data_IF_516140582953
#
_entry.id   IF_516140582953
#
_cell.length_a   1.000
_cell.length_b   1.000
_cell.length_c   1.000
_cell.angle_alpha   90.00
_cell.angle_beta   90.00
_cell.angle_gamma   90.00
#
_symmetry.space_group_name_H-M   'P 1'
#
loop_
_entity.id
_entity.type
_entity.pdbx_description
1 polymer ?
#
# COMPACT_ATOMS: atom_id res chain seq x y z
N UNK A 1 27.87 -0.71 -18.93
CA UNK A 1 27.97 -0.78 -17.14
C UNK A 1 26.54 -0.93 -16.42
N UNK A 2 26.18 -1.90 -15.98
CA UNK A 2 24.93 -2.07 -14.92
C UNK A 2 25.91 -1.36 -13.40
N UNK A 3 25.58 -0.23 -13.25
CA UNK A 3 26.00 0.04 -12.16
C UNK A 3 24.82 0.38 -10.92
N UNK A 4 24.19 -1.19 -10.74
CA UNK A 4 22.93 -0.86 -9.91
C UNK A 4 23.72 -1.45 -8.44
N UNK A 5 23.42 -0.47 -7.31
CA UNK A 5 23.64 -1.19 -6.24
C UNK A 5 23.01 -2.58 -6.07
N UNK A 6 23.80 -3.21 -5.50
CA UNK A 6 23.06 -4.55 -5.53
C UNK A 6 22.28 -4.70 -4.30
N UNK A 7 22.49 -3.57 -3.14
CA UNK A 7 21.91 -4.08 -2.05
C UNK A 7 20.92 -3.15 -1.81
N UNK A 8 20.26 -2.46 -2.48
CA UNK A 8 18.84 -1.69 -3.06
C UNK A 8 17.95 -3.17 -3.13
N UNK A 9 17.23 -3.35 -2.06
CA UNK A 9 16.34 -4.15 -1.82
C UNK A 9 15.00 -3.14 -1.58
N UNK A 10 13.57 -4.16 -1.65
CA UNK A 10 12.59 -3.10 -1.52
C UNK A 10 12.60 -3.23 0.37
N UNK A 11 12.27 -4.20 0.46
CA UNK A 11 13.29 -4.64 2.44
C UNK A 11 14.15 -4.94 2.38
N UNK A 12 15.31 -4.75 3.65
CA UNK A 12 16.38 -5.20 3.93
C UNK A 12 16.12 -7.33 4.06
N UNK A 13 16.62 -7.42 4.01
CA UNK A 13 16.70 -9.14 4.05
C UNK A 13 16.90 -9.85 5.24
N UNK A 14 15.68 -9.97 5.82
CA UNK A 14 15.02 -10.53 7.49
C UNK A 14 14.12 -11.18 6.97
N UNK A 15 14.11 -12.55 6.77
CA UNK A 15 13.30 -13.27 7.12
C UNK A 15 12.03 -13.29 8.20
N UNK A 16 11.75 -12.28 8.10
CA UNK A 16 10.69 -11.67 9.51
C UNK A 16 9.29 -12.09 8.74
N UNK A 17 8.42 -12.14 9.14
CA UNK A 17 6.71 -12.11 9.30
C UNK A 17 6.11 -11.75 10.56
N UNK A 18 5.88 -10.42 10.42
CA UNK A 18 4.99 -9.68 11.60
C UNK A 18 3.64 -10.58 11.68
N UNK A 19 3.00 -10.81 10.93
CA UNK A 19 1.28 -11.05 11.03
C UNK A 19 1.12 -12.45 10.29
N UNK A 20 2.03 -13.36 10.14
CA UNK A 20 1.53 -14.53 9.38
C UNK A 20 0.02 -15.40 9.57
N UNK A 21 -0.46 -14.75 10.57
CA UNK A 21 -2.04 -15.15 10.90
C UNK A 21 -3.19 -14.46 10.68
N UNK A 22 -2.77 -13.04 10.29
CA UNK A 22 -3.79 -12.34 10.10
C UNK A 22 -4.61 -12.72 9.29
N UNK A 23 -6.19 -12.89 9.88
CA UNK A 23 -7.35 -13.05 8.74
C UNK A 23 -8.07 -11.74 8.25
N UNK A 24 -7.89 -11.75 7.26
CA UNK A 24 -8.40 -10.40 6.25
C UNK A 24 -9.56 -11.19 5.50
N UNK A 25 -11.17 -10.71 5.96
CA UNK A 25 -12.22 -10.41 5.08
C UNK A 25 -11.89 -9.85 4.26
N UNK A 26 -12.71 -10.03 2.99
CA UNK A 26 -12.64 -9.07 2.06
C UNK A 26 -13.88 -8.04 1.88
N UNK A 27 -13.91 -6.99 2.18
CA UNK A 27 -15.04 -5.78 1.71
C UNK A 27 -14.33 -5.12 0.20
N UNK A 28 -15.64 -4.81 -0.48
CA UNK A 28 -15.79 -3.80 -1.71
C UNK A 28 -16.03 -2.32 -1.00
N UNK A 29 -15.43 -1.58 -1.77
CA UNK A 29 -15.47 0.23 -1.55
C UNK A 29 -16.75 0.67 -2.43
N UNK A 30 -17.25 1.75 -1.03
CA UNK A 30 -18.14 2.62 -1.66
C UNK A 30 -17.68 4.11 -2.65
N UNK A 31 -17.84 4.40 -3.47
CA UNK A 31 -17.23 6.07 -3.89
C UNK A 31 -15.96 5.97 -3.30
N UNK A 32 -15.03 7.03 -3.14
CA UNK A 32 -14.06 7.59 -3.23
C UNK A 32 -13.13 7.17 -1.89
N UNK A 33 -13.23 5.94 -1.38
CA UNK A 33 -13.01 5.42 0.28
C UNK A 33 -12.01 4.38 0.17
N UNK A 34 -11.25 4.22 -1.05
CA UNK A 34 -9.93 2.87 -0.82
C UNK A 34 -9.22 2.74 0.51
N UNK A 35 -9.03 4.08 1.05
CA UNK A 35 -7.88 3.87 1.89
C UNK A 35 -8.76 3.85 3.30
N UNK A 36 -9.87 4.22 3.12
CA UNK A 36 -10.49 3.94 5.19
C UNK A 36 -11.11 2.50 4.73
N UNK A 37 -11.16 1.80 3.48
CA UNK A 37 -11.93 0.92 3.45
C UNK A 37 -10.21 -0.50 3.74
N UNK A 38 -9.56 -0.38 3.23
CA UNK A 38 -8.94 -0.90 2.87
C UNK A 38 -7.69 -1.10 4.30
N UNK A 39 -7.72 0.17 5.11
CA UNK A 39 -7.63 0.44 6.28
C UNK A 39 -8.59 -0.58 6.73
N UNK A 40 -9.92 -0.18 7.48
CA UNK A 40 -10.79 -1.36 8.03
C UNK A 40 -10.38 -3.23 7.56
N UNK A 41 -10.05 -3.26 6.53
CA UNK A 41 -9.62 -4.80 6.13
C UNK A 41 -8.25 -5.46 7.46
N UNK A 42 -7.53 -4.31 7.63
CA UNK A 42 -6.79 -4.82 8.98
C UNK A 42 -6.86 -4.32 10.40
N UNK A 43 -7.99 -3.93 10.47
CA UNK A 43 -8.46 -3.45 11.94
C UNK A 43 -9.59 -4.04 12.07
N UNK A 44 -10.58 -4.29 11.43
CA UNK A 44 -11.80 -5.19 11.10
C UNK A 44 -13.08 -4.10 11.90
N UNK A 45 -13.13 -2.89 11.36
CA UNK A 45 -13.78 -1.74 12.00
C UNK A 45 -14.86 -1.09 10.54
N UNK A 46 -15.87 -0.37 10.89
CA UNK A 46 -16.42 -0.18 9.81
C UNK A 46 -15.51 1.30 8.99
N UNK A 47 -15.52 1.18 7.38
CA UNK A 47 -14.54 2.31 6.96
C UNK A 47 -15.34 3.63 7.13
N UNK A 48 -16.43 3.95 7.54
CA UNK A 48 -16.78 4.77 8.27
C UNK A 48 -16.31 5.47 9.15
N UNK A 49 -15.96 4.76 10.29
CA UNK A 49 -15.39 5.39 11.07
C UNK A 49 -14.00 5.43 11.28
N UNK A 50 -13.64 4.58 10.39
CA UNK A 50 -11.73 4.67 10.03
C UNK A 50 -11.68 6.20 9.02
N UNK A 51 -12.75 6.40 8.21
CA UNK A 51 -12.44 7.29 7.22
C UNK A 51 -12.79 9.12 8.46
N UNK A 52 -13.35 8.93 9.34
CA UNK A 52 -13.75 9.73 10.51
C UNK A 52 -12.03 10.09 11.09
N UNK A 53 -11.28 8.99 11.30
CA UNK A 53 -9.75 8.87 12.03
C UNK A 53 -8.64 9.56 11.45
N UNK A 54 -8.84 9.64 9.92
CA UNK A 54 -7.77 9.76 8.74
C UNK A 54 -7.62 10.74 8.23
N UNK A 55 -6.50 11.26 7.39
CA UNK A 55 -6.32 12.16 6.33
C UNK A 55 -6.17 10.99 5.07
N UNK A 56 -7.24 11.12 3.88
CA UNK A 56 -7.15 9.65 3.36
C UNK A 56 -5.79 9.89 1.94
N UNK A 57 -4.99 11.04 2.26
CA UNK A 57 -3.99 11.45 1.85
C UNK A 57 -2.50 11.04 2.41
N UNK A 58 -2.44 11.35 3.80
CA UNK A 58 -1.60 11.20 4.64
C UNK A 58 -0.95 9.99 5.46
N UNK A 59 -0.14 9.32 5.00
CA UNK A 59 0.17 8.43 5.46
C UNK A 59 0.74 8.38 6.61
N UNK A 60 1.30 9.42 7.56
CA UNK A 60 1.21 9.59 8.57
C UNK A 60 -0.13 9.31 9.84
N UNK A 61 -1.01 10.12 9.19
CA UNK A 61 -2.68 9.55 9.50
C UNK A 61 -3.07 8.63 9.88
N UNK A 62 -2.28 7.47 9.05
CA UNK A 62 -2.86 6.18 8.39
C UNK A 62 -2.17 5.68 9.60
N UNK A 63 -0.54 5.78 9.47
CA UNK A 63 0.41 4.89 10.55
C UNK A 63 0.12 5.29 12.42
N UNK A 64 -0.42 6.72 12.31
CA UNK A 64 -1.06 6.58 13.62
C UNK A 64 -2.82 6.35 14.09
N UNK A 65 -2.74 5.71 13.14
CA UNK A 65 -4.53 5.20 13.08
C UNK A 65 -4.23 3.83 13.61
N UNK A 66 -3.27 2.72 12.47
CA UNK A 66 -2.96 1.63 12.80
C UNK A 66 -1.95 1.75 13.86
N UNK A 67 -1.34 2.10 14.55
CA UNK A 67 -0.54 2.64 16.07
C UNK A 67 -2.04 1.61 16.99
N UNK A 68 -2.86 2.47 17.03
CA UNK A 68 -3.80 2.02 18.13
C UNK A 68 -4.27 0.66 18.34
N UNK A 69 -3.85 -0.27 16.77
CA UNK A 69 -4.23 -1.29 16.42
C UNK A 69 -2.84 -2.02 16.82
N UNK A 70 -1.88 -1.99 17.71
CA UNK A 70 -0.47 -2.61 17.63
C UNK A 70 0.33 -2.76 16.14
N UNK A 71 0.02 -2.26 15.29
CA UNK A 71 0.56 -1.89 13.92
C UNK A 71 1.19 -0.72 13.04
N UNK A 72 1.78 -0.43 12.54
CA UNK A 72 2.59 0.62 12.05
C UNK A 72 2.73 0.12 10.92
N UNK A 73 3.16 1.84 9.55
CA UNK A 73 3.27 1.86 8.58
C UNK A 73 4.80 2.08 8.37
N UNK A 74 5.87 0.93 7.55
CA UNK A 74 7.18 1.09 7.19
C UNK A 74 7.32 1.61 6.30
N UNK A 75 7.99 2.24 5.60
CA UNK A 75 8.04 2.43 4.32
C UNK A 75 9.26 1.88 3.43
N UNK A 76 8.76 1.36 2.72
CA UNK A 76 9.73 0.48 1.73
C UNK A 76 10.54 1.46 0.78
N UNK A 77 11.88 0.90 0.43
CA UNK A 77 12.79 1.84 -0.69
C UNK A 77 11.87 1.40 -2.23
N UNK A 78 11.07 2.74 -2.41
CA UNK A 78 10.24 2.81 -3.79
C UNK A 78 10.62 3.75 -4.45
N UNK A 79 10.94 3.76 -5.83
CA UNK A 79 11.27 4.61 -7.02
C UNK A 79 9.71 5.01 -7.83
N UNK A 80 9.82 5.76 -8.85
CA UNK A 80 9.02 5.66 -9.67
C UNK A 80 9.33 5.06 -10.82
N UNK A 81 8.88 3.77 -10.55
CA UNK A 81 8.45 2.37 -11.19
C UNK A 81 7.33 1.83 -11.60
N UNK A 82 6.59 1.05 -12.28
CA UNK A 82 5.44 0.28 -12.17
C UNK A 82 5.53 -0.94 -11.41
N UNK A 83 4.71 -1.59 -10.40
CA UNK A 83 4.03 -2.59 -9.47
C UNK A 83 4.87 -3.36 -9.85
N UNK A 84 4.66 -3.77 -11.11
CA UNK A 84 5.23 -5.36 -12.18
C UNK A 84 7.10 -5.76 -11.37
N UNK A 85 7.84 -3.86 -11.22
CA UNK A 85 9.53 -4.25 -11.14
C UNK A 85 9.40 -4.59 -9.86
N UNK A 86 8.31 -4.52 -8.94
CA UNK A 86 8.44 -5.26 -7.03
C UNK A 86 7.89 -6.21 -7.14
N UNK A 87 7.17 -7.01 -7.85
CA UNK A 87 5.88 -8.15 -7.75
C UNK A 87 6.98 -9.69 -6.87
N UNK A 88 8.35 -9.99 -7.83
CA UNK A 88 9.33 -10.55 -7.29
C UNK A 88 9.63 -10.54 -6.06
N UNK A 89 9.78 -9.25 -5.32
CA UNK A 89 10.61 -8.99 -3.97
C UNK A 89 9.36 -8.83 -3.19
N UNK A 90 8.23 -8.22 -3.58
CA UNK A 90 7.29 -8.42 -2.67
C UNK A 90 6.55 -10.27 -2.03
N UNK A 91 6.22 -11.00 -3.40
CA UNK A 91 6.17 -12.38 -2.82
C UNK A 91 7.41 -13.20 -2.64
N UNK A 92 8.59 -12.70 -2.80
CA UNK A 92 9.77 -13.39 -1.92
C UNK A 92 9.71 -12.99 -0.54
N UNK A 93 9.12 -11.54 0.19
CA UNK A 93 9.32 -11.25 1.64
C UNK A 93 7.93 -12.09 2.27
N UNK A 94 6.79 -11.99 1.14
CA UNK A 94 5.85 -13.21 2.03
C UNK A 94 4.95 -12.35 3.16
N UNK A 95 4.84 -10.93 3.29
CA UNK A 95 4.07 -10.30 4.79
C UNK A 95 3.23 -9.53 3.85
N UNK A 96 2.40 -8.67 4.96
CA UNK A 96 1.78 -7.43 5.05
C UNK A 96 2.22 -6.35 4.54
N UNK A 97 1.57 -5.68 3.32
CA UNK A 97 1.99 -4.55 2.82
C UNK A 97 0.38 -4.10 2.66
N UNK A 98 0.79 -2.31 2.24
CA UNK A 98 -0.18 -1.29 1.73
C UNK A 98 0.50 -0.70 0.50
N UNK A 99 -0.51 -0.76 -0.73
CA UNK A 99 0.58 0.04 -2.04
C UNK A 99 -0.52 0.66 -2.30
N UNK A 100 0.14 1.80 -2.72
CA UNK A 100 -0.18 2.83 -3.39
C UNK A 100 0.11 3.03 -4.90
N UNK A 101 -1.00 3.68 -5.97
CA UNK A 101 -0.80 3.22 -7.01
C UNK A 101 -1.17 4.98 -7.74
N UNK A 102 -0.21 5.50 -8.44
CA UNK A 102 -1.01 6.66 -9.20
C UNK A 102 -2.57 6.24 -10.20
N UNK A 103 -3.38 6.99 -10.31
CA UNK A 103 -4.61 6.95 -11.06
C UNK A 103 -4.29 6.96 -12.37
N UNK A 104 -3.34 7.87 -13.01
CA UNK A 104 -2.32 7.87 -14.61
C UNK A 104 -1.74 6.69 -14.89
N UNK A 105 -1.72 6.73 -15.82
CA UNK A 105 -0.96 5.71 -16.64
C UNK A 105 0.40 6.70 -17.20
N UNK A 106 0.15 7.74 -17.50
CA UNK A 106 0.90 8.93 -18.24
C UNK A 106 1.95 9.62 -17.37
N UNK A 107 3.35 9.21 -16.90
CA UNK A 107 4.12 10.30 -16.35
C UNK A 107 4.21 11.03 -16.17
N UNK A 108 3.80 11.72 -17.32
CA UNK A 108 3.59 13.88 -18.05
C UNK A 108 2.15 14.40 -16.98
N UNK A 109 1.14 13.40 -16.69
CA UNK A 109 -0.02 13.73 -16.10
C UNK A 109 0.22 13.17 -14.69
N UNK A 110 1.22 12.35 -14.15
CA UNK A 110 1.80 12.64 -12.36
C UNK A 110 2.54 13.42 -12.27
N UNK A 111 3.31 13.62 -13.33
CA UNK A 111 4.35 14.92 -12.70
C UNK A 111 3.73 16.45 -12.83
N UNK A 112 2.47 16.58 -13.76
CA UNK A 112 1.53 17.70 -13.93
C UNK A 112 1.42 19.09 -13.12
N UNK A 113 1.93 20.17 -12.99
CA UNK A 113 1.45 21.18 -12.01
C UNK A 113 0.20 20.54 -11.50
N UNK A 114 0.44 21.05 -10.38
CA UNK A 114 -1.22 21.38 -9.65
C UNK A 114 -1.83 22.20 -10.35
N UNK A 115 -3.24 22.59 -10.46
CA UNK A 115 -4.69 23.13 -10.57
C UNK A 115 -5.02 24.05 -10.19
N UNK A 116 -5.63 24.90 -10.41
CA UNK A 116 -6.01 26.38 -9.77
C UNK A 116 -6.90 26.10 -8.38
N UNK A 117 -6.83 24.31 -8.45
CA UNK A 117 -7.84 24.22 -6.82
C UNK A 117 -6.52 23.23 -6.08
N UNK A 118 -5.29 23.03 -6.74
CA UNK A 118 -4.48 22.92 -5.74
C UNK A 118 -4.59 20.91 -6.04
N UNK A 119 -5.07 20.72 -6.93
CA UNK A 119 -5.35 19.50 -7.66
C UNK A 119 -4.07 18.53 -7.17
N UNK A 120 -3.78 17.27 -6.03
CA UNK A 120 -3.04 16.00 -5.97
C UNK A 120 -3.38 15.02 -7.00
N UNK A 121 -2.44 14.59 -7.85
CA UNK A 121 -2.58 13.34 -8.88
C UNK A 121 -3.45 12.19 -7.83
N UNK A 122 -4.46 11.65 -8.26
CA UNK A 122 -5.61 10.65 -8.17
C UNK A 122 -4.72 9.01 -7.92
N UNK A 123 -4.70 8.97 -6.35
CA UNK A 123 -3.98 7.66 -6.55
C UNK A 123 -4.79 6.27 -5.92
N UNK A 124 -4.49 5.23 -6.07
CA UNK A 124 -5.38 4.03 -5.63
C UNK A 124 -4.30 3.57 -4.49
N UNK A 125 -5.18 2.86 -3.42
CA UNK A 125 -4.88 2.26 -2.33
C UNK A 125 -5.24 0.30 -2.23
N UNK A 126 -4.22 -0.29 -1.99
CA UNK A 126 -4.78 -1.80 -1.73
C UNK A 126 -3.71 -2.34 -0.33
N UNK A 127 -4.36 -3.18 0.08
CA UNK A 127 -3.74 -3.82 0.88
C UNK A 127 -3.24 -5.58 0.33
N UNK A 128 -2.19 -5.74 0.13
CA UNK A 128 -1.04 -6.83 0.13
C UNK A 128 -0.86 -7.58 1.18
N UNK A 129 -1.29 -8.44 0.61
CA UNK A 129 -0.88 -9.94 1.98
C UNK A 129 -0.98 -11.36 1.22
N UNK A 130 0.93 -11.49 1.64
CA UNK A 130 1.07 -12.89 0.75
C UNK A 130 1.40 -12.46 -0.35
N UNK A 131 0.89 -13.65 -1.32
CA UNK A 131 0.68 -13.13 -2.42
C UNK A 131 -0.94 -12.43 -3.06
N UNK A 132 -1.83 -12.13 -1.84
CA UNK A 132 -3.32 -12.17 -2.62
C UNK A 132 -3.68 -10.33 -2.40
N UNK A 133 -3.87 -10.04 -3.45
CA UNK A 133 -4.20 -8.61 -3.10
C UNK A 133 -5.68 -8.63 -2.89
N UNK A 134 -5.87 -7.33 -1.75
CA UNK A 134 -7.12 -7.10 -1.44
C UNK A 134 -7.32 -5.72 -1.83
N UNK A 135 -8.08 -5.81 -3.22
CA UNK A 135 -8.32 -4.38 -3.45
C UNK A 135 -9.92 -3.88 -3.37
N UNK A 136 -10.01 -3.24 -2.79
CA UNK A 136 -11.37 -2.61 -2.26
C UNK A 136 -12.28 -2.45 -3.34
N UNK A 137 -11.66 -2.20 -4.68
CA UNK A 137 -12.60 -1.62 -6.16
C UNK A 137 -13.54 -3.14 -6.84
N UNK A 138 -12.59 -4.29 -6.17
CA UNK A 138 -13.15 -5.46 -6.90
C UNK A 138 -14.30 -6.12 -5.64
N UNK A 139 -15.24 -7.08 -6.12
CA UNK A 139 -15.87 -8.02 -5.42
C UNK A 139 -14.85 -9.14 -4.71
N UNK A 140 -13.99 -9.98 -5.37
CA UNK A 140 -13.13 -11.00 -4.85
C UNK A 140 -11.48 -10.20 -5.03
N UNK A 141 -11.18 -10.94 -3.84
CA UNK A 141 -8.96 -10.59 -3.90
C UNK A 141 -8.78 -11.43 -5.02
N UNK A 142 -7.73 -10.67 -5.13
CA UNK A 142 -6.92 -11.27 -6.69
C UNK A 142 -5.30 -11.75 -6.84
N UNK A 143 -4.77 -12.32 -6.90
CA UNK A 143 -3.69 -12.78 -7.05
C UNK A 143 -2.49 -11.43 -7.87
N UNK A 144 -1.70 -11.34 -6.89
CA UNK A 144 -0.31 -10.45 -7.39
C UNK A 144 -0.25 -10.48 -8.56
N UNK A 145 0.26 -11.70 -9.20
CA UNK A 145 0.84 -12.08 -10.10
C UNK A 145 -0.26 -11.82 -11.43
N UNK A 146 -1.34 -11.79 -11.20
CA UNK A 146 -2.56 -11.67 -12.37
C UNK A 146 -3.20 -10.43 -12.10
N UNK A 147 -2.50 -9.15 -11.10
CA UNK A 147 -3.16 -8.12 -10.93
C UNK A 147 -3.28 -6.86 -11.76
N UNK A 148 -4.26 -6.39 -12.48
CA UNK A 148 -4.60 -5.79 -13.65
C UNK A 148 -3.31 -4.58 -13.67
N UNK A 149 -3.65 -3.76 -12.30
CA UNK A 149 -3.05 -2.54 -12.09
C UNK A 149 -1.18 -2.75 -11.92
N UNK A 150 -1.01 -3.80 -12.13
CA UNK A 150 0.61 -3.65 -12.38
C UNK A 150 1.76 -3.30 -12.98
N UNK A 151 0.52 -2.71 -14.28
CA UNK A 151 1.22 -1.76 -15.07
C UNK A 151 1.43 -0.25 -14.66
N UNK A 152 0.95 -0.13 -13.30
CA UNK A 152 0.64 1.58 -12.85
C UNK A 152 1.91 1.69 -11.72
N UNK A 153 2.67 3.07 -12.12
CA UNK A 153 3.55 3.52 -11.33
C UNK A 153 2.86 3.62 -9.77
N UNK A 154 4.11 3.18 -8.90
CA UNK A 154 3.73 3.23 -7.87
C UNK A 154 3.89 4.42 -6.64
N UNK A 155 2.79 5.23 -6.43
CA UNK A 155 3.05 6.32 -5.27
C UNK A 155 4.04 5.60 -4.14
N UNK A 156 3.65 4.68 -3.41
CA UNK A 156 4.44 4.39 -2.24
C UNK A 156 3.88 2.99 -2.17
N UNK A 157 5.28 2.10 -1.64
CA UNK A 157 4.66 1.13 -0.32
C UNK A 157 5.01 0.81 0.91
N UNK A 158 4.26 0.55 1.68
CA UNK A 158 4.38 0.58 2.98
C UNK A 158 4.92 -1.16 3.57
N UNK A 159 5.76 -1.78 4.10
CA UNK A 159 5.31 -2.83 5.15
C UNK A 159 5.12 -2.60 6.23
N UNK A 160 3.95 -3.18 6.56
CA UNK A 160 3.10 -2.98 8.13
C UNK A 160 3.59 -4.20 9.23
N UNK A 161 4.17 -3.28 9.87
CA UNK A 161 5.07 -3.75 11.33
C UNK A 161 4.33 -3.47 12.44
N UNK A 162 4.98 -4.75 13.29
CA UNK A 162 4.41 -4.20 14.92
C UNK A 162 4.60 -2.63 15.49
N UNK A 163 3.68 -2.22 16.02
CA UNK A 163 3.90 -0.51 16.57
C UNK A 163 5.13 -0.64 17.15
N UNK A 164 5.72 -1.26 17.63
CA UNK A 164 6.89 -1.41 18.86
C UNK A 164 8.21 -1.66 18.00
N UNK A 165 7.77 -2.20 16.27
CA UNK A 165 9.49 -2.30 15.75
C UNK A 165 9.68 -0.82 15.32
N UNK A 166 11.70 -1.17 15.41
CA UNK A 166 12.21 -0.07 15.24
C UNK A 166 11.91 0.61 14.13
N UNK A 167 12.03 0.43 13.35
CA UNK A 167 11.72 1.01 11.62
C UNK A 167 9.64 1.20 11.89
N UNK A 168 9.50 2.85 11.16
CA UNK A 168 8.01 2.95 10.53
C UNK A 168 7.71 4.49 11.39
N UNK A 169 6.97 5.01 10.95
CA UNK A 169 6.18 6.29 11.06
C UNK A 169 5.41 5.88 12.50
#
# INVERSE_FOLDING_TARGET
MNTHDLYTNLWPDKNEQFFPNLLIQHRQQIGTSCVSTGLSLLTKEEPSNVRNQINTQDPISWSRYLQTHGMKLAYCSTDFRRLQHYVKELLRIDDLFTISTYSSLSPGEIGAEPDENGWICGSHFVVLYKSTVYDTRWDTPLQLQEYPDNQRYIKRIFRIVPANHERGL
#
